data_IF_676770101647
#
_entry.id   IF_676770101647
#
_cell.length_a   1.000
_cell.length_b   1.000
_cell.length_c   1.000
_cell.angle_alpha   90.00
_cell.angle_beta   90.00
_cell.angle_gamma   90.00
#
_symmetry.space_group_name_H-M   'P 1'
#
loop_
_entity.id
_entity.type
_entity.pdbx_description
1 polymer ?
#
# COMPACT_ATOMS: atom_id res chain seq x y z
N UNK A 1 -16.42 -18.79 0.97
CA UNK A 1 -16.10 -19.33 1.54
C UNK A 1 -14.89 -19.23 2.37
N UNK A 2 -14.83 -19.88 4.20
CA UNK A 2 -13.78 -19.16 4.27
C UNK A 2 -12.48 -20.62 4.22
N UNK A 3 -10.84 -20.33 4.00
CA UNK A 3 -10.49 -21.77 4.26
C UNK A 3 -10.47 -22.50 5.63
N UNK A 4 -10.20 -23.77 5.01
CA UNK A 4 -10.51 -24.74 6.07
C UNK A 4 -8.85 -25.14 6.81
N UNK A 5 -8.45 -25.40 5.83
CA UNK A 5 -6.88 -25.78 6.33
C UNK A 5 -5.98 -24.24 6.39
N UNK A 6 -4.86 -24.51 7.18
CA UNK A 6 -3.60 -23.60 6.84
C UNK A 6 -2.18 -24.48 5.68
N UNK A 7 -2.33 -23.19 4.84
CA UNK A 7 -1.14 -23.45 3.89
C UNK A 7 0.19 -23.00 3.96
N UNK A 8 1.60 -23.25 4.05
CA UNK A 8 2.43 -22.78 3.76
C UNK A 8 3.14 -23.23 2.10
N UNK A 9 3.87 -22.04 1.89
CA UNK A 9 4.05 -22.07 0.10
C UNK A 9 5.55 -21.70 0.09
N UNK A 10 6.27 -21.98 -1.18
CA UNK A 10 7.99 -21.36 -1.44
C UNK A 10 7.44 -21.05 -2.78
N UNK A 11 7.71 -19.69 -3.50
CA UNK A 11 7.38 -18.96 -4.45
C UNK A 11 9.28 -19.54 -4.87
N UNK A 12 9.29 -19.35 -6.02
CA UNK A 12 10.76 -19.36 -7.04
C UNK A 12 10.27 -18.63 -7.91
N UNK A 13 10.91 -17.82 -8.79
CA UNK A 13 11.29 -16.63 -9.39
C UNK A 13 12.15 -16.53 -9.65
N UNK A 14 12.73 -16.13 -11.23
CA UNK A 14 14.17 -15.77 -11.39
C UNK A 14 14.04 -14.23 -12.18
N UNK A 15 15.24 -13.17 -11.98
CA UNK A 15 15.39 -12.08 -13.04
C UNK A 15 16.64 -12.49 -13.80
N UNK A 16 15.99 -11.87 -15.41
CA UNK A 16 17.45 -11.83 -16.07
C UNK A 16 17.61 -10.11 -16.50
N UNK A 17 18.46 -10.08 -16.74
CA UNK A 17 19.20 -8.59 -16.87
C UNK A 17 18.39 -7.41 -16.40
N UNK A 18 17.96 -7.64 -15.30
CA UNK A 18 17.02 -6.97 -14.67
C UNK A 18 16.99 -6.95 -13.05
N UNK A 19 16.12 -5.29 -12.79
CA UNK A 19 16.73 -5.61 -11.07
C UNK A 19 14.80 -5.45 -10.50
N UNK A 20 14.92 -6.39 -9.50
CA UNK A 20 13.46 -7.39 -8.98
C UNK A 20 13.19 -5.94 -8.12
N UNK A 21 14.19 -5.65 -6.97
CA UNK A 21 13.46 -4.72 -6.34
C UNK A 21 14.90 -3.68 -5.68
N UNK A 22 14.83 -2.86 -6.21
CA UNK A 22 15.38 -1.31 -6.25
C UNK A 22 15.42 -0.65 -4.84
N UNK A 23 16.71 -0.63 -4.17
CA UNK A 23 16.97 0.13 -2.94
C UNK A 23 17.03 1.29 -3.47
N UNK A 24 15.74 2.35 -2.38
CA UNK A 24 15.89 3.98 -2.48
C UNK A 24 16.94 4.82 -1.88
N UNK A 25 17.50 4.04 -0.70
CA UNK A 25 18.84 4.32 0.08
C UNK A 25 20.06 3.55 -0.99
N UNK A 26 20.34 3.24 -1.99
CA UNK A 26 21.62 2.33 -2.21
C UNK A 26 20.90 2.88 -3.87
N UNK A 27 20.72 4.33 -4.11
CA UNK A 27 20.25 4.75 -5.67
C UNK A 27 20.03 4.16 -6.78
N UNK A 28 18.66 3.14 -6.13
CA UNK A 28 18.11 2.39 -6.56
C UNK A 28 18.81 1.08 -7.29
N UNK A 29 19.81 0.80 -7.11
CA UNK A 29 20.66 -0.70 -7.34
C UNK A 29 19.69 -1.81 -6.53
N UNK A 30 19.70 -2.71 -7.09
CA UNK A 30 19.35 -4.13 -6.27
C UNK A 30 19.41 -4.19 -4.76
N UNK A 31 18.43 -4.75 -4.05
CA UNK A 31 18.48 -4.88 -2.53
C UNK A 31 19.83 -6.24 -2.05
N UNK A 32 20.36 -5.52 -1.62
CA UNK A 32 21.32 -6.98 -0.68
C UNK A 32 21.07 -6.96 0.38
N UNK A 33 21.39 -8.08 1.66
CA UNK A 33 22.08 -8.52 2.75
C UNK A 33 23.65 -8.12 2.76
N UNK A 34 23.67 -7.26 3.80
CA UNK A 34 24.97 -6.73 3.90
C UNK A 34 26.15 -7.79 4.24
N UNK A 35 25.53 -8.94 5.07
CA UNK A 35 26.07 -9.84 5.63
C UNK A 35 26.73 -11.37 4.70
N UNK A 36 25.75 -11.05 4.36
CA UNK A 36 25.67 -12.57 3.16
C UNK A 36 25.95 -12.03 1.42
N UNK A 37 25.57 -11.21 0.93
CA UNK A 37 25.37 -10.80 -0.78
C UNK A 37 24.54 -11.11 -1.30
N UNK A 38 23.67 -11.99 -0.68
CA UNK A 38 22.32 -12.12 -1.55
C UNK A 38 21.47 -11.36 -1.38
N UNK A 39 21.10 -11.17 -2.81
CA UNK A 39 19.75 -10.39 -2.99
C UNK A 39 18.71 -10.63 -2.33
N UNK A 40 18.05 -9.26 -2.20
CA UNK A 40 16.98 -9.04 -1.80
C UNK A 40 15.79 -8.92 -1.80
N UNK A 41 14.39 -9.28 -2.13
CA UNK A 41 13.04 -8.61 -2.77
C UNK A 41 12.65 -8.64 -1.32
N UNK A 42 11.84 -7.74 -1.22
CA UNK A 42 10.96 -7.22 0.25
C UNK A 42 9.47 -7.89 -0.25
N UNK A 43 9.06 -8.22 1.18
CA UNK A 43 7.76 -8.73 1.36
C UNK A 43 6.47 -7.84 0.19
N UNK A 44 7.12 -6.88 0.79
CA UNK A 44 5.71 -5.52 0.21
C UNK A 44 6.52 -5.06 -0.70
N UNK A 45 7.62 -5.70 -1.84
CA UNK A 45 7.17 -5.59 -3.09
C UNK A 45 6.87 -6.81 -3.87
N UNK A 46 6.87 -7.65 -3.20
CA UNK A 46 6.04 -8.98 -3.95
C UNK A 46 4.41 -8.98 -3.90
N UNK A 47 3.92 -8.45 -2.61
CA UNK A 47 2.47 -8.11 -1.92
C UNK A 47 1.64 -6.81 -2.85
N UNK A 48 2.84 -5.66 -3.12
CA UNK A 48 2.51 -5.22 -4.35
C UNK A 48 2.52 -5.49 -5.77
N UNK A 49 3.39 -6.17 -6.17
CA UNK A 49 2.86 -7.25 -7.74
C UNK A 49 1.89 -8.07 -7.58
N UNK A 50 1.33 -8.60 -6.18
CA UNK A 50 0.27 -9.71 -6.48
C UNK A 50 -1.12 -8.54 -6.75
N UNK A 51 -1.12 -7.38 -5.84
CA UNK A 51 -2.25 -6.49 -5.77
C UNK A 51 -2.55 -5.83 -7.12
N UNK A 52 -1.15 -5.52 -7.64
CA UNK A 52 -1.24 -4.73 -9.70
C UNK A 52 -1.84 -6.06 -10.33
N UNK A 53 -1.41 -7.09 -10.03
CA UNK A 53 -1.99 -8.48 -10.87
C UNK A 53 -3.72 -8.80 -10.16
N UNK A 54 -3.93 -8.61 -9.74
CA UNK A 54 -5.69 -8.57 -9.28
C UNK A 54 -5.98 -7.29 -9.77
N UNK A 55 -5.80 -6.37 -9.26
CA UNK A 55 -5.89 -4.72 -10.08
C UNK A 55 -6.38 -4.83 -11.81
N UNK A 56 -5.00 -5.92 -12.53
CA UNK A 56 -5.63 -5.91 -13.87
C UNK A 56 -6.51 -6.95 -14.31
N UNK A 57 -6.63 -8.05 -13.57
CA UNK A 57 -7.53 -9.14 -13.58
C UNK A 57 -8.76 -8.98 -13.48
N UNK A 58 -9.30 -7.65 -12.57
CA UNK A 58 -10.67 -7.53 -11.73
C UNK A 58 -10.89 -6.41 -11.73
N UNK A 59 -12.03 -6.18 -11.78
CA UNK A 59 -13.05 -5.04 -11.84
C UNK A 59 -12.72 -4.29 -10.59
N UNK A 60 -12.34 -2.81 -10.80
CA UNK A 60 -11.86 -1.95 -9.71
C UNK A 60 -12.47 -0.89 -9.48
N UNK A 61 -13.93 -0.85 -10.54
CA UNK A 61 -14.98 0.55 -10.18
C UNK A 61 -15.79 0.28 -9.52
N UNK A 62 -15.72 1.89 -8.60
CA UNK A 62 -16.36 2.06 -7.87
C UNK A 62 -18.15 1.92 -7.38
N UNK A 63 -18.59 0.60 -7.51
CA UNK A 63 -19.29 0.28 -7.10
C UNK A 63 -20.03 -0.32 -5.96
N UNK A 64 -21.31 -0.48 -5.31
CA UNK A 64 -21.85 -0.68 -4.01
C UNK A 64 -21.42 -2.56 -4.11
N UNK A 65 -21.28 -2.89 -3.04
CA UNK A 65 -21.05 -4.21 -2.85
C UNK A 65 -21.93 -5.02 -3.12
N UNK A 66 -22.37 -6.49 -3.71
CA UNK A 66 -23.48 -6.96 -4.02
C UNK A 66 -23.42 -8.68 -2.49
N UNK A 67 -24.20 -8.45 -2.25
CA UNK A 67 -24.52 -9.34 -1.13
C UNK A 67 -24.13 -10.93 -1.75
N UNK A 68 -23.06 -11.54 -1.45
CA UNK A 68 -22.59 -12.92 -1.75
C UNK A 68 -21.82 -12.52 -2.95
N UNK A 69 -21.47 -11.43 -3.48
CA UNK A 69 -20.03 -11.21 -4.14
C UNK A 69 -18.60 -11.16 -3.62
N UNK A 70 -17.81 -11.81 -3.58
CA UNK A 70 -16.68 -11.35 -3.13
C UNK A 70 -16.26 -10.36 -4.25
N UNK A 71 -15.83 -9.59 -3.92
CA UNK A 71 -14.89 -8.43 -4.67
C UNK A 71 -13.78 -8.37 -4.47
N UNK A 72 -12.76 -8.13 -5.63
CA UNK A 72 -11.28 -7.89 -5.93
C UNK A 72 -11.09 -6.83 -5.98
N UNK A 73 -11.81 -5.30 -5.11
CA UNK A 73 -11.03 -4.03 -5.83
C UNK A 73 -9.75 -3.89 -4.61
N UNK A 74 -8.94 -2.99 -5.21
CA UNK A 74 -7.68 -2.88 -4.52
C UNK A 74 -7.58 -1.62 -3.51
N UNK A 75 -7.62 -1.81 -2.56
CA UNK A 75 -7.80 -0.75 -1.20
C UNK A 75 -6.47 0.35 -1.30
N UNK A 76 -4.95 -0.59 -1.30
CA UNK A 76 -3.82 0.50 -1.57
C UNK A 76 -3.20 0.51 -3.53
N UNK A 77 -4.00 1.38 -3.86
CA UNK A 77 -3.54 1.59 -5.27
C UNK A 77 -3.16 3.43 -5.37
N UNK A 78 -2.41 3.13 -6.43
CA UNK A 78 -1.85 4.68 -6.88
C UNK A 78 -3.19 5.34 -6.82
N UNK A 79 -2.61 6.91 -6.42
CA UNK A 79 -3.64 7.98 -6.34
C UNK A 79 -4.36 7.72 -4.95
N UNK A 80 -4.85 6.66 -4.39
CA UNK A 80 -5.97 6.57 -3.96
C UNK A 80 -5.76 7.21 -2.22
N UNK A 81 -6.78 7.98 -2.15
CA UNK A 81 -6.68 8.61 -0.40
C UNK A 81 -8.07 7.85 0.41
N UNK A 82 -6.82 7.11 1.29
CA UNK A 82 -7.42 5.97 2.51
C UNK A 82 -8.82 6.15 2.96
N UNK A 83 -8.31 7.55 3.66
CA UNK A 83 -9.34 8.04 4.35
C UNK A 83 -10.69 8.37 3.55
N UNK A 84 -10.69 8.44 1.98
CA UNK A 84 -12.40 8.47 1.62
C UNK A 84 -12.72 7.12 1.81
N UNK A 85 -12.05 6.17 1.26
CA UNK A 85 -12.70 4.95 1.17
C UNK A 85 -12.66 4.12 2.79
N UNK A 86 -12.37 5.03 3.61
CA UNK A 86 -12.61 4.87 5.07
C UNK A 86 -14.37 5.65 5.02
N UNK A 87 -14.62 6.36 4.36
CA UNK A 87 -15.71 7.25 5.14
C UNK A 87 -16.69 6.55 3.99
N UNK A 88 -16.43 5.77 2.58
CA UNK A 88 -17.08 5.34 1.81
C UNK A 88 -17.68 3.98 2.27
N UNK A 89 -17.30 3.36 3.03
CA UNK A 89 -17.40 2.47 3.99
C UNK A 89 -18.84 2.31 5.25
N UNK A 90 -18.41 3.46 5.37
CA UNK A 90 -19.46 4.26 6.51
C UNK A 90 -20.86 4.80 5.78
N UNK A 91 -20.48 5.65 4.68
CA UNK A 91 -21.49 6.12 3.71
C UNK A 91 -22.29 5.03 3.04
N UNK A 92 -21.99 3.24 2.64
CA UNK A 92 -22.48 2.18 2.08
C UNK A 92 -23.48 1.46 3.33
N UNK A 93 -22.56 1.66 4.61
CA UNK A 93 -23.65 1.12 5.38
C UNK A 93 -24.51 2.03 6.26
N UNK A 94 -24.68 3.46 5.84
CA UNK A 94 -25.92 4.74 6.17
C UNK A 94 -25.19 4.55 8.11
N UNK A 95 -23.85 4.69 8.41
CA UNK A 95 -23.08 4.52 9.67
C UNK A 95 -23.42 6.16 10.03
N UNK A 96 -23.41 6.56 11.44
CA UNK A 96 -23.08 8.18 11.78
C UNK A 96 -21.82 8.08 11.86
N UNK A 97 -21.52 8.91 10.92
CA UNK A 97 -20.01 9.11 10.70
C UNK A 97 -19.42 10.48 11.60
N UNK A 98 -19.18 9.66 12.80
CA UNK A 98 -18.19 10.54 14.00
C UNK A 98 -16.13 10.36 13.16
N UNK A 99 -16.40 12.24 12.56
CA UNK A 99 -15.06 12.43 12.25
C UNK A 99 -14.52 12.11 13.41
N UNK A 100 -13.26 11.85 13.59
CA UNK A 100 -11.97 12.34 14.50
C UNK A 100 -10.79 13.28 13.64
N UNK A 101 -11.40 14.17 14.49
CA UNK A 101 -10.20 15.67 13.65
C UNK A 101 -9.39 15.15 13.83
N UNK A 102 -8.68 15.20 12.48
CA UNK A 102 -7.17 14.82 12.27
C UNK A 102 -6.50 15.75 12.95
N UNK A 103 -5.22 14.74 13.76
CA UNK A 103 -4.46 16.37 13.81
C UNK A 103 -3.12 16.43 12.73
N UNK A 104 -3.29 17.61 12.47
CA UNK A 104 -2.97 18.72 12.31
C UNK A 104 -1.21 18.64 12.65
N UNK A 105 0.00 17.89 11.62
CA UNK A 105 1.02 18.02 11.86
C UNK A 105 1.63 19.73 11.39
N UNK A 106 2.22 19.93 12.30
CA UNK A 106 3.29 21.39 11.89
C UNK A 106 2.72 22.40 12.02
N UNK A 107 2.97 23.63 13.33
CA UNK A 107 4.59 23.50 13.97
C UNK A 107 4.21 24.59 14.99
N UNK A 108 5.04 24.12 15.74
CA UNK A 108 6.05 24.46 17.30
C UNK A 108 5.06 24.76 18.65
N UNK A 109 6.23 25.10 19.48
CA UNK A 109 6.20 25.08 20.99
C UNK A 109 5.68 26.47 21.42
N UNK A 110 4.32 26.88 22.21
CA UNK A 110 4.42 26.85 23.81
C UNK A 110 3.27 27.19 24.70
N UNK A 111 3.29 26.68 25.72
CA UNK A 111 3.04 27.05 27.27
C UNK A 111 1.42 27.14 26.82
N UNK A 112 0.38 26.50 27.82
CA UNK A 112 -0.11 26.61 28.32
C UNK A 112 -1.97 25.38 28.68
N UNK A 113 -1.88 24.99 29.62
CA UNK A 113 -3.32 24.79 30.10
C UNK A 113 -3.88 25.37 31.05
N UNK A 114 -5.42 26.10 31.04
CA UNK A 114 -5.81 24.79 31.83
C UNK A 114 -7.05 24.73 30.34
N UNK A 115 -8.47 24.03 30.70
CA UNK A 115 -9.76 23.42 32.26
C UNK A 115 -9.82 22.36 30.99
N UNK A 116 -10.56 21.00 32.39
CA UNK A 116 -12.09 19.89 31.97
C UNK A 116 -13.38 20.77 31.13
N UNK A 117 -13.45 20.24 30.19
CA UNK A 117 -15.17 20.10 29.93
C UNK A 117 -15.12 18.74 29.51
N UNK A 118 -16.59 18.45 29.90
CA UNK A 118 -17.33 16.88 29.66
C UNK A 118 -17.60 16.99 28.57
N UNK A 119 -17.44 15.86 27.47
CA UNK A 119 -18.38 15.63 26.53
C UNK A 119 -17.72 14.27 26.12
N UNK A 120 -18.47 12.92 26.36
CA UNK A 120 -17.82 11.65 25.25
C UNK A 120 -17.60 11.93 23.70
N UNK A 121 -16.74 12.56 23.33
CA UNK A 121 -16.37 12.12 22.19
C UNK A 121 -16.57 10.56 21.74
N UNK A 122 -17.90 9.96 21.66
CA UNK A 122 -17.86 8.71 20.95
C UNK A 122 -17.36 8.46 19.84
N UNK A 123 -16.12 7.47 20.09
CA UNK A 123 -15.33 6.92 18.97
C UNK A 123 -16.55 6.16 18.37
N UNK A 124 -16.60 6.18 17.36
CA UNK A 124 -17.92 5.20 16.56
C UNK A 124 -18.15 3.77 17.06
N UNK A 125 -19.42 3.49 17.58
CA UNK A 125 -19.57 2.20 18.56
C UNK A 125 -19.11 0.97 17.75
N UNK A 126 -18.80 0.03 19.09
CA UNK A 126 -17.58 -1.09 18.79
C UNK A 126 -18.40 -1.93 17.49
N UNK A 127 -19.95 -1.75 17.56
CA UNK A 127 -20.99 -2.26 16.46
C UNK A 127 -20.51 -1.54 15.42
N UNK A 128 -20.24 -0.41 15.04
CA UNK A 128 -20.12 0.51 13.43
C UNK A 128 -18.67 -0.03 13.20
N UNK A 129 -17.79 -0.23 14.01
CA UNK A 129 -16.46 -0.69 13.62
C UNK A 129 -16.21 -1.96 13.22
N UNK A 130 -16.83 -2.74 13.61
CA UNK A 130 -17.08 -4.11 13.42
C UNK A 130 -17.86 -4.45 11.93
N UNK A 131 -18.58 -3.24 11.83
CA UNK A 131 -19.81 -3.41 10.26
C UNK A 131 -18.88 -2.99 9.56
N UNK A 132 -17.86 -1.58 9.37
CA UNK A 132 -17.29 -0.67 8.51
C UNK A 132 -16.22 -1.94 8.39
N UNK A 133 -15.13 -3.08 8.94
CA UNK A 133 -14.26 -3.72 9.27
C UNK A 133 -15.03 -4.67 8.40
N UNK A 134 -16.03 -5.39 8.78
CA UNK A 134 -16.65 -6.25 7.50
C UNK A 134 -16.94 -6.14 6.22
N UNK A 135 -17.43 -4.91 6.07
CA UNK A 135 -17.52 -4.70 4.49
C UNK A 135 -16.09 -4.25 3.93
N UNK A 136 -15.46 -3.64 4.68
CA UNK A 136 -13.92 -3.33 3.93
C UNK A 136 -13.61 -4.75 3.64
N UNK A 137 -13.19 -5.88 4.47
CA UNK A 137 -12.90 -7.40 4.03
C UNK A 137 -13.95 -7.40 2.75
N UNK A 138 -15.10 -7.27 2.74
CA UNK A 138 -16.09 -7.77 1.68
C UNK A 138 -15.47 -6.84 0.05
N UNK A 139 -15.32 -6.09 0.13
CA UNK A 139 -15.22 -5.19 -0.97
C UNK A 139 -13.66 -5.02 -1.48
N UNK A 140 -12.47 -5.09 -0.62
CA UNK A 140 -11.35 -4.74 -0.42
C UNK A 140 -10.32 -6.08 -0.84
N UNK A 141 -10.25 -6.89 -1.49
CA UNK A 141 -9.00 -7.81 -1.84
C UNK A 141 -7.72 -7.74 -1.19
N UNK A 142 -7.15 -6.89 -1.02
CA UNK A 142 -5.25 -6.62 -0.42
C UNK A 142 -5.68 -6.82 1.19
N UNK A 143 -7.03 -5.79 1.56
CA UNK A 143 -7.24 -5.56 3.42
C UNK A 143 -8.08 -7.18 3.60
N UNK A 144 -8.43 -8.17 3.31
CA UNK A 144 -8.71 -9.39 3.64
C UNK A 144 -7.98 -10.63 3.39
N UNK A 145 -6.74 -10.54 2.54
CA UNK A 145 -5.57 -11.21 2.23
C UNK A 145 -4.21 -10.95 3.04
N UNK A 146 -3.66 -9.72 2.98
CA UNK A 146 -2.87 -9.32 3.67
C UNK A 146 -3.00 -8.25 4.83
N UNK A 147 -4.31 -7.64 5.06
CA UNK A 147 -4.80 -7.12 6.23
C UNK A 147 -4.11 -5.58 5.90
N UNK A 148 -4.78 -4.22 6.81
CA UNK A 148 -4.64 -3.08 6.70
C UNK A 148 -4.77 -2.69 8.08
N UNK A 149 -4.33 -1.61 8.70
CA UNK A 149 -4.47 -0.38 9.35
C UNK A 149 -5.24 0.81 8.86
N UNK A 150 -6.72 0.81 9.03
CA UNK A 150 -8.11 1.69 8.80
C UNK A 150 -8.30 2.81 9.83
N UNK A 151 -7.56 2.66 10.86
CA UNK A 151 -8.00 3.92 11.59
C UNK A 151 -7.92 5.32 12.03
N UNK A 152 -7.67 5.90 10.89
CA UNK A 152 -7.21 7.27 10.44
C UNK A 152 -8.97 7.84 10.01
N UNK A 153 -8.86 9.03 10.66
CA UNK A 153 -10.10 9.92 10.30
C UNK A 153 -11.46 9.19 10.67
N UNK A 154 -12.23 8.41 9.76
CA UNK A 154 -12.76 7.43 9.78
C UNK A 154 -12.75 6.11 10.45
N UNK A 155 -12.72 5.55 11.62
CA UNK A 155 -12.06 4.53 12.10
C UNK A 155 -13.19 3.30 11.71
N UNK A 156 -12.01 2.48 10.97
CA UNK A 156 -12.78 1.17 10.27
C UNK A 156 -12.48 0.12 11.16
N UNK A 157 -10.97 0.23 11.90
CA UNK A 157 -10.81 -0.43 12.57
C UNK A 157 -9.07 -1.40 11.96
N UNK A 158 -8.66 -2.11 12.74
CA UNK A 158 -7.99 -3.03 12.09
C UNK A 158 -8.07 -4.39 11.74
N UNK A 159 -7.31 -5.11 10.73
CA UNK A 159 -7.42 -6.80 9.90
C UNK A 159 -6.10 -7.14 9.98
N UNK A 160 -5.55 -8.13 10.51
CA UNK A 160 -4.45 -8.92 9.96
C UNK A 160 -4.92 -9.72 9.18
N UNK A 161 -4.47 -10.27 8.05
CA UNK A 161 -4.67 -10.61 6.61
C UNK A 161 -4.17 -12.33 7.16
N UNK A 162 -4.64 -13.45 6.40
CA UNK A 162 -3.99 -14.71 6.51
C UNK A 162 -2.87 -14.90 5.73
N UNK A 163 -2.67 -13.90 4.64
CA UNK A 163 -1.52 -14.13 4.05
C UNK A 163 -0.21 -13.40 4.38
N UNK A 164 0.92 -14.19 5.44
CA UNK A 164 1.81 -13.28 5.48
C UNK A 164 2.82 -14.01 4.37
N UNK A 165 3.83 -13.11 4.42
CA UNK A 165 5.28 -13.53 3.55
C UNK A 165 6.39 -12.78 4.09
N UNK A 166 7.65 -13.20 3.84
CA UNK A 166 8.80 -12.91 4.27
C UNK A 166 9.70 -12.31 3.14
N UNK A 167 10.53 -11.59 3.12
CA UNK A 167 11.56 -11.32 2.59
C UNK A 167 12.26 -12.61 1.32
N UNK A 168 11.77 -12.37 0.12
CA UNK A 168 12.64 -13.84 -0.26
C UNK A 168 14.31 -13.21 -0.44
N UNK A 169 15.12 -14.67 -0.90
CA UNK A 169 16.39 -14.13 -0.87
C UNK A 169 16.84 -14.80 -2.24
N UNK A 170 17.51 -14.65 -2.79
CA UNK A 170 18.47 -15.26 -3.98
C UNK A 170 18.83 -16.65 -3.39
N UNK A 171 19.33 -17.61 -4.48
CA UNK A 171 19.96 -18.92 -3.56
C UNK A 171 21.82 -18.76 -3.56
N UNK A 172 22.00 -17.86 -4.22
CA UNK A 172 23.27 -17.46 -4.29
C UNK A 172 23.45 -16.04 -3.97
N UNK A 173 24.77 -15.50 -3.42
CA UNK A 173 24.99 -14.33 -3.85
C UNK A 173 25.35 -13.53 -5.15
N UNK A 174 24.90 -12.49 -5.13
CA UNK A 174 24.57 -11.51 -6.32
C UNK A 174 25.33 -10.31 -6.63
N UNK A 175 26.02 -10.17 -7.75
CA UNK A 175 26.91 -8.76 -7.99
C UNK A 175 25.84 -7.77 -9.06
N UNK A 176 25.70 -6.19 -8.75
CA UNK A 176 24.88 -5.39 -9.38
C UNK A 176 26.05 -5.20 -10.50
N UNK A 177 25.27 -4.77 -11.54
CA UNK A 177 26.17 -4.15 -12.53
C UNK A 177 25.50 -3.10 -13.17
N UNK A 178 26.57 -1.74 -13.13
CA UNK A 178 26.01 -0.59 -13.51
C UNK A 178 25.97 -0.42 -15.06
N UNK A 179 25.26 -0.27 -15.70
CA UNK A 179 25.02 -0.14 -17.35
C UNK A 179 24.43 1.17 -17.92
N UNK A 180 25.68 1.99 -18.18
CA UNK A 180 25.43 3.32 -18.46
C UNK A 180 24.32 3.64 -19.88
N UNK A 181 23.84 4.44 -20.25
CA UNK A 181 22.65 4.42 -21.32
C UNK A 181 22.48 5.92 -21.54
N UNK A 182 22.93 6.35 -22.65
CA UNK A 182 22.37 7.97 -23.42
C UNK A 182 21.05 7.97 -23.50
N UNK A 183 20.76 9.19 -24.06
CA UNK A 183 18.97 9.67 -24.28
C UNK A 183 19.70 10.81 -25.06
N UNK A 184 18.94 10.46 -26.28
CA UNK A 184 18.93 11.42 -27.65
C UNK A 184 18.07 12.52 -26.71
N UNK A 185 16.85 12.49 -26.26
CA UNK A 185 15.86 13.78 -25.84
C UNK A 185 16.74 14.45 -24.61
N UNK A 186 16.67 15.57 -24.55
CA UNK A 186 16.84 17.04 -23.38
C UNK A 186 15.29 17.21 -22.55
N UNK A 187 15.74 17.24 -21.60
CA UNK A 187 14.31 17.49 -20.49
C UNK A 187 13.92 18.58 -20.52
N UNK A 188 14.57 20.03 -20.81
CA UNK A 188 13.94 21.52 -21.04
C UNK A 188 14.36 21.83 -21.91
N UNK A 189 13.32 23.45 -22.64
CA UNK A 189 14.11 23.99 -23.45
C UNK A 189 15.15 24.72 -23.81
N UNK A 190 16.02 24.71 -22.20
CA UNK A 190 17.10 25.66 -22.45
C UNK A 190 17.94 24.17 -22.46
N UNK A 191 18.21 23.20 -22.19
CA UNK A 191 18.65 21.94 -22.79
C UNK A 191 18.68 21.84 -24.33
N UNK A 192 17.69 22.05 -24.78
CA UNK A 192 17.49 22.18 -26.26
C UNK A 192 18.54 23.13 -27.12
N UNK A 193 18.60 24.32 -26.63
CA UNK A 193 18.92 25.36 -26.97
C UNK A 193 20.46 25.77 -26.41
N UNK A 194 21.11 24.93 -25.84
CA UNK A 194 22.28 24.91 -24.84
C UNK A 194 23.36 23.72 -26.00
N UNK A 195 22.64 23.06 -26.50
CA UNK A 195 22.79 21.54 -27.13
C UNK A 195 23.13 22.27 -28.57
N UNK A 196 24.34 22.24 -29.03
CA UNK A 196 24.32 22.90 -30.71
C UNK A 196 25.32 21.43 -31.70
N UNK A 197 24.02 20.71 -31.94
CA UNK A 197 24.47 19.75 -32.62
C UNK A 197 23.25 18.92 -33.02
N UNK A 198 22.97 18.21 -34.19
CA UNK A 198 21.95 17.63 -34.44
C UNK A 198 21.58 16.20 -33.88
N UNK A 199 20.04 16.34 -33.56
CA UNK A 199 19.69 15.57 -32.70
C UNK A 199 19.62 13.60 -33.36
N UNK A 200 20.40 13.30 -33.40
CA UNK A 200 20.55 11.71 -33.80
C UNK A 200 19.47 10.73 -33.28
#
# INVERSE_FOLDING_TARGET
MTLTARHDFVLLFDVKDGNPNGDPDAGNMPRLDAETGHGLVTDVALKRKVRNYVALGHDQSEREPIAGEARFEIYVREKAILNLQNQRAYSALKLDVVVDEAPTDDTNADDKKPKKAGKEKRKGSATDVIQARAWMCQNFFDVRTFGAVMSTGVNCGQVRGPVQMTFARSVDPVVASEHSITRMAVATEKEAQAQDGDNR
#
